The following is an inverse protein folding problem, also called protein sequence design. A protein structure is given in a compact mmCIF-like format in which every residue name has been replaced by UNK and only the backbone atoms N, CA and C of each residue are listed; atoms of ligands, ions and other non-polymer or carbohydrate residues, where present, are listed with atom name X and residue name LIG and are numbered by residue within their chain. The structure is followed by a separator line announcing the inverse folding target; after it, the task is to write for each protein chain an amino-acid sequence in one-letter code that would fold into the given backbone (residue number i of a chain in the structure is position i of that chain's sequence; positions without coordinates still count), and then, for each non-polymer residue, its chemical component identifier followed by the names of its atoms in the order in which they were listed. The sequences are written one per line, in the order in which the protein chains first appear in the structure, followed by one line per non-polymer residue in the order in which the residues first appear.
data_IF_946229236171
#
_entry.id   IF_946229236171
#
_cell.length_a   1.000
_cell.length_b   1.000
_cell.length_c   1.000
_cell.angle_alpha   90.00
_cell.angle_beta   90.00
_cell.angle_gamma   90.00
#
_symmetry.space_group_name_H-M   'P 1'
#
loop_
_entity.id
_entity.type
_entity.pdbx_description
1 polymer ?
#
# COMPACT_ATOMS: atom_id res chain seq x y z
N UNK A 1 -55.85 -6.47 -29.69
CA UNK A 1 -54.85 -6.07 -29.21
C UNK A 1 -54.42 -6.64 -28.11
N UNK A 2 -53.58 -7.43 -28.18
CA UNK A 2 -51.86 -7.43 -27.10
C UNK A 2 -52.12 -6.68 -25.95
N UNK A 3 -51.68 -8.10 -25.25
CA UNK A 3 -50.67 -8.62 -24.35
C UNK A 3 -50.18 -7.85 -23.42
N UNK A 4 -50.06 -8.30 -22.46
CA UNK A 4 -48.63 -7.86 -21.38
C UNK A 4 -47.48 -6.91 -21.67
N UNK A 5 -47.31 -6.43 -19.89
CA UNK A 5 -46.08 -5.81 -19.39
C UNK A 5 -46.62 -5.64 -17.75
N UNK A 6 -46.23 -6.00 -17.07
CA UNK A 6 -44.98 -5.96 -16.35
C UNK A 6 -44.24 -4.96 -16.40
N UNK A 7 -44.44 -3.71 -15.81
CA UNK A 7 -44.04 -2.65 -15.06
C UNK A 7 -42.48 -3.01 -14.54
N UNK A 8 -41.45 -2.90 -14.73
CA UNK A 8 -40.08 -3.12 -14.05
C UNK A 8 -39.44 -2.33 -13.81
N UNK A 9 -38.62 -2.55 -12.44
CA UNK A 9 -38.36 -1.38 -11.45
C UNK A 9 -37.39 -0.16 -12.33
N UNK A 10 -37.44 1.28 -12.61
CA UNK A 10 -36.71 2.35 -12.57
C UNK A 10 -35.40 2.28 -12.50
N UNK A 11 -34.44 2.08 -13.01
CA UNK A 11 -33.02 2.55 -12.12
C UNK A 11 -32.82 4.21 -12.17
N UNK A 12 -33.14 4.46 -11.17
CA UNK A 12 -32.51 6.24 -11.37
C UNK A 12 -30.76 6.23 -11.71
N UNK A 13 -31.09 7.49 -12.10
CA UNK A 13 -29.52 7.42 -12.98
C UNK A 13 -28.27 7.38 -11.41
N UNK A 14 -28.49 7.68 -10.53
CA UNK A 14 -27.20 8.20 -9.24
C UNK A 14 -27.36 6.55 -8.71
N UNK A 15 -28.11 5.82 -8.19
CA UNK A 15 -28.40 4.65 -7.64
C UNK A 15 -28.55 4.58 -5.87
N UNK A 16 -29.11 5.41 -5.61
CA UNK A 16 -29.42 5.38 -4.37
C UNK A 16 -31.44 5.39 -3.77
N UNK A 17 -31.56 4.26 -3.40
CA UNK A 17 -33.24 4.26 -2.62
C UNK A 17 -32.78 4.88 -1.60
N UNK A 18 -33.07 5.68 -1.01
CA UNK A 18 -33.69 5.73 0.26
C UNK A 18 -34.57 7.22 0.50
N UNK A 19 -35.46 6.12 1.66
CA UNK A 19 -36.57 7.23 1.89
C UNK A 19 -36.68 8.26 3.02
N UNK A 20 -37.18 9.17 2.41
CA UNK A 20 -36.89 10.24 3.57
C UNK A 20 -38.36 10.46 4.97
N UNK A 21 -37.39 10.61 6.16
CA UNK A 21 -38.68 10.70 7.15
C UNK A 21 -38.52 11.78 8.18
N UNK A 22 -39.02 12.72 8.95
CA UNK A 22 -38.19 14.18 9.36
C UNK A 22 -38.31 13.74 10.62
N UNK A 23 -37.03 14.48 11.25
CA UNK A 23 -37.34 15.56 12.27
C UNK A 23 -37.01 15.05 13.95
N UNK A 24 -35.87 15.60 14.48
CA UNK A 24 -35.95 16.32 15.91
C UNK A 24 -34.98 17.08 16.35
N UNK A 25 -34.66 18.18 16.26
CA UNK A 25 -33.88 19.05 17.38
C UNK A 25 -32.55 18.67 18.26
N UNK A 26 -31.32 19.55 18.36
CA UNK A 26 -31.03 20.09 19.43
C UNK A 26 -28.97 20.38 19.82
N UNK A 27 -28.98 21.20 18.54
CA UNK A 27 -28.00 22.01 19.12
C UNK A 27 -26.17 21.38 19.79
N UNK A 28 -25.40 22.69 19.80
CA UNK A 28 -23.91 22.59 18.79
C UNK A 28 -22.57 22.48 19.82
N UNK A 29 -21.79 23.13 19.21
CA UNK A 29 -20.17 23.79 19.54
C UNK A 29 -19.20 22.49 19.86
N UNK A 30 -17.75 23.03 19.25
CA UNK A 30 -16.73 23.88 19.02
C UNK A 30 -15.79 23.44 17.87
N UNK A 31 -15.16 23.88 17.06
CA UNK A 31 -14.08 24.35 16.56
C UNK A 31 -12.79 23.77 17.01
N UNK A 32 -11.32 23.43 15.75
CA UNK A 32 -11.07 24.10 15.32
C UNK A 32 -10.04 23.11 14.42
N UNK A 33 -9.91 23.67 13.28
CA UNK A 33 -9.05 24.08 12.33
C UNK A 33 -7.37 23.99 12.47
N UNK A 34 -6.98 23.07 11.71
CA UNK A 34 -5.58 23.58 11.41
C UNK A 34 -5.23 23.11 9.76
N UNK A 35 -4.91 24.03 9.02
CA UNK A 35 -4.73 24.19 7.66
C UNK A 35 -3.10 23.77 7.59
N UNK A 36 -2.90 23.31 6.28
CA UNK A 36 -1.44 23.38 5.56
C UNK A 36 -0.11 23.55 6.11
N UNK A 37 0.80 21.93 5.65
CA UNK A 37 1.98 22.24 4.55
C UNK A 37 2.01 21.29 3.60
N UNK A 38 1.61 21.33 2.54
CA UNK A 38 1.96 20.65 1.25
C UNK A 38 3.21 21.26 0.92
N UNK A 39 4.70 20.27 1.07
CA UNK A 39 5.41 20.48 0.30
C UNK A 39 6.02 19.31 -0.80
N UNK A 40 5.06 20.32 -1.72
CA UNK A 40 5.81 19.67 -2.93
C UNK A 40 6.97 19.73 -3.43
N UNK A 41 7.56 18.74 -4.12
CA UNK A 41 9.15 18.87 -5.12
C UNK A 41 10.55 18.76 -4.12
N UNK A 42 10.32 17.17 -4.26
CA UNK A 42 11.77 17.10 -4.97
C UNK A 42 11.53 15.59 -6.08
N UNK A 43 11.30 15.56 -6.76
CA UNK A 43 11.77 14.49 -7.84
C UNK A 43 12.87 14.14 -7.83
N UNK A 44 14.02 13.56 -6.96
CA UNK A 44 15.46 13.11 -7.61
C UNK A 44 15.17 11.82 -7.20
N UNK A 45 14.43 11.12 -8.27
CA UNK A 45 14.80 9.74 -8.42
C UNK A 45 16.19 9.06 -8.14
N UNK A 46 16.81 9.50 -7.20
CA UNK A 46 17.64 8.64 -6.20
C UNK A 46 17.08 7.30 -6.49
N UNK A 47 16.78 6.32 -6.75
CA UNK A 47 16.90 4.89 -6.27
C UNK A 47 17.93 4.62 -4.93
N UNK A 48 17.24 5.33 -3.81
CA UNK A 48 17.95 4.33 -2.80
C UNK A 48 17.34 2.97 -2.51
N UNK A 49 18.22 2.49 -3.33
CA UNK A 49 18.62 1.06 -2.72
C UNK A 49 18.41 0.96 -1.27
N UNK A 50 17.30 -0.26 -0.63
CA UNK A 50 16.92 -0.15 0.91
C UNK A 50 18.34 -0.54 1.47
N UNK A 51 18.12 -0.45 2.75
CA UNK A 51 19.61 -1.16 3.76
C UNK A 51 18.81 -2.52 3.89
N UNK A 52 20.08 -3.51 3.98
CA UNK A 52 19.95 -4.61 4.28
C UNK A 52 18.61 -4.96 5.44
N UNK A 53 18.83 -4.08 6.85
CA UNK A 53 17.90 -4.59 7.58
C UNK A 53 16.30 -3.87 7.38
N UNK A 54 16.53 -2.54 6.71
CA UNK A 54 15.03 -2.51 6.11
C UNK A 54 14.89 -3.58 5.39
N UNK A 55 14.99 -4.06 4.46
CA UNK A 55 14.59 -5.39 3.33
C UNK A 55 14.69 -6.57 4.45
N UNK A 56 15.11 -7.11 5.71
CA UNK A 56 14.75 -7.69 6.33
C UNK A 56 12.98 -7.67 6.94
N UNK A 57 13.18 -6.31 7.74
CA UNK A 57 11.98 -5.19 8.06
C UNK A 57 10.21 -5.62 7.44
N UNK A 58 11.04 -5.56 6.34
CA UNK A 58 10.19 -5.97 4.77
C UNK A 58 9.29 -6.95 4.65
N UNK A 59 10.72 -7.96 4.54
CA UNK A 59 10.46 -9.87 5.01
C UNK A 59 9.33 -10.17 5.86
N UNK A 60 9.52 -10.01 7.48
CA UNK A 60 8.86 -10.09 8.42
C UNK A 60 7.37 -9.66 8.23
N UNK A 61 7.37 -8.70 8.21
CA UNK A 61 5.72 -7.88 7.42
C UNK A 61 5.35 -8.83 6.57
N UNK A 62 5.81 -9.13 4.80
CA UNK A 62 4.97 -10.28 3.86
C UNK A 62 4.85 -12.11 4.86
N UNK A 63 6.04 -12.01 6.04
CA UNK A 63 5.75 -13.41 6.32
C UNK A 63 4.68 -13.58 7.42
N UNK A 64 4.56 -12.00 8.31
CA UNK A 64 3.13 -11.97 9.11
C UNK A 64 1.86 -11.60 8.08
N UNK A 65 1.92 -11.26 7.27
CA UNK A 65 0.80 -11.25 6.48
C UNK A 65 0.47 -12.69 5.53
N UNK A 66 1.43 -13.79 5.17
CA UNK A 66 1.04 -14.33 4.49
C UNK A 66 0.49 -16.01 5.72
N UNK A 67 0.33 -15.57 6.84
CA UNK A 67 0.37 -16.29 7.91
C UNK A 67 -1.05 -16.64 8.52
N UNK A 68 -2.23 -15.02 7.74
CA UNK A 68 -3.51 -14.97 8.08
C UNK A 68 -3.76 -14.66 6.50
N UNK A 69 -3.10 -14.94 5.18
CA UNK A 69 -4.19 -15.25 4.06
C UNK A 69 -4.79 -16.28 3.59
N UNK A 70 -5.74 -16.51 3.16
CA UNK A 70 -6.72 -17.75 3.29
C UNK A 70 -6.69 -18.06 1.58
N UNK A 71 -6.38 -17.01 0.72
CA UNK A 71 -6.23 -17.03 -0.96
C UNK A 71 -4.78 -17.24 -1.12
N UNK A 72 -5.06 -18.51 -2.46
CA UNK A 72 -3.83 -18.66 -2.74
C UNK A 72 -3.11 -17.78 -3.77
N UNK A 73 -3.88 -17.15 -4.38
CA UNK A 73 -3.66 -15.67 -5.16
C UNK A 73 -2.65 -15.01 -4.75
N UNK A 74 -3.34 -14.54 -3.56
CA UNK A 74 -2.33 -13.16 -2.43
C UNK A 74 -1.61 -13.86 -1.88
N UNK A 75 -1.20 -15.21 -1.68
CA UNK A 75 -0.10 -15.48 -1.05
C UNK A 75 0.90 -15.83 -2.10
N UNK A 76 0.62 -16.29 -3.65
CA UNK A 76 1.54 -16.20 -4.72
C UNK A 76 2.16 -14.57 -4.45
N UNK A 77 1.30 -13.83 -4.81
CA UNK A 77 1.69 -12.33 -4.84
C UNK A 77 2.65 -12.37 -3.61
N UNK A 78 2.03 -12.33 -2.34
CA UNK A 78 3.43 -12.24 -1.34
C UNK A 78 4.42 -13.12 -1.62
N UNK A 79 4.30 -14.22 -2.63
CA UNK A 79 5.83 -14.46 -2.28
C UNK A 79 6.72 -14.25 -3.53
N UNK A 80 6.09 -13.57 -4.33
CA UNK A 80 6.61 -12.82 -5.16
C UNK A 80 7.45 -11.72 -5.15
N UNK A 81 7.10 -10.77 -4.03
CA UNK A 81 7.36 -9.44 -3.62
C UNK A 81 8.46 -9.57 -2.27
N UNK A 82 8.70 -10.97 -1.78
CA UNK A 82 9.42 -11.79 -0.83
C UNK A 82 10.62 -12.21 -1.91
N UNK A 83 10.94 -12.62 -2.69
CA UNK A 83 11.45 -13.23 -3.81
C UNK A 83 12.03 -12.01 -4.47
N UNK A 84 11.23 -10.80 -4.89
CA UNK A 84 12.03 -9.50 -4.96
C UNK A 84 12.86 -8.88 -3.80
N UNK A 85 12.66 -8.72 -2.90
CA UNK A 85 13.14 -8.37 -1.35
C UNK A 85 14.54 -9.12 -1.40
N UNK A 86 14.61 -10.62 -1.48
CA UNK A 86 15.88 -11.28 -1.24
C UNK A 86 16.52 -11.25 -2.20
N UNK A 87 16.48 -10.91 -3.41
CA UNK A 87 17.18 -10.06 -4.73
C UNK A 87 17.76 -8.84 -4.18
N UNK A 88 16.90 -8.28 -3.86
CA UNK A 88 17.44 -7.14 -3.04
C UNK A 88 18.47 -7.10 -1.84
N UNK A 89 18.24 -8.31 -1.25
CA UNK A 89 19.15 -8.06 0.25
C UNK A 89 20.48 -8.64 -0.41
N UNK A 90 20.71 -9.84 -1.68
CA UNK A 90 21.69 -10.36 -2.00
C UNK A 90 22.76 -9.03 -2.50
N UNK A 91 22.00 -8.05 -3.21
CA UNK A 91 22.64 -6.63 -3.91
C UNK A 91 23.19 -5.47 -2.91
N UNK A 92 22.42 -5.52 -1.98
CA UNK A 92 22.93 -5.34 -0.35
C UNK A 92 23.98 -6.14 0.40
N UNK A 93 24.03 -7.00 0.03
CA UNK A 93 25.19 -7.89 0.74
C UNK A 93 26.54 -7.96 -0.15
N UNK A 94 26.29 -7.77 -1.46
CA UNK A 94 27.46 -7.24 -2.05
C UNK A 94 27.79 -5.75 -1.80
N UNK A 95 26.97 -4.94 -1.42
CA UNK A 95 27.95 -4.02 -1.59
C UNK A 95 29.05 -4.21 -0.21
N UNK A 96 28.05 -3.95 0.65
CA UNK A 96 28.85 -4.45 2.17
C UNK A 96 30.37 -5.40 1.85
N UNK A 97 30.00 -6.45 1.51
CA UNK A 97 31.46 -7.10 1.20
C UNK A 97 32.44 -5.87 0.53
N UNK A 98 32.17 -5.49 -0.49
CA UNK A 98 32.95 -4.58 -1.23
C UNK A 98 33.33 -3.68 -0.19
N UNK A 99 32.93 -2.87 0.57
CA UNK A 99 33.04 -1.78 1.86
C UNK A 99 33.95 -2.81 2.08
N UNK A 100 33.83 -3.80 3.18
CA UNK A 100 34.97 -4.47 3.90
C UNK A 100 36.06 -4.41 3.42
N UNK A 101 35.98 -5.35 2.17
CA UNK A 101 37.37 -5.37 1.67
C UNK A 101 38.29 -3.92 1.63
N UNK A 102 37.41 -2.78 1.05
CA UNK A 102 37.97 -1.46 1.02
C UNK A 102 38.69 -1.18 3.11
N UNK A 103 37.87 -1.57 3.61
CA UNK A 103 38.24 -1.15 5.11
C UNK A 103 39.39 -2.27 5.07
N UNK A 104 39.61 -3.30 4.88
CA UNK A 104 40.37 -4.14 5.24
C UNK A 104 41.77 -4.43 4.02
N UNK A 105 42.01 -3.37 3.27
CA UNK A 105 43.09 -2.47 2.69
C UNK A 105 42.97 -4.12 1.27
N UNK A 106 42.13 -4.64 1.84
CA UNK A 106 42.43 -6.25 -0.26
C UNK A 106 42.53 -5.35 -1.61
N UNK A 107 41.54 -4.14 -1.80
CA UNK A 107 41.15 -3.80 -2.71
C UNK A 107 42.21 -3.03 -3.71
N UNK A 108 43.71 -3.12 -3.19
CA UNK A 108 44.95 -2.26 -3.52
C UNK A 108 46.21 -2.66 -3.79
N UNK A 109 46.81 -4.08 -4.18
CA UNK A 109 47.49 -4.73 -3.92
C UNK A 109 47.64 -5.63 -5.46
#
# INVERSE_FOLDING_TARGET
MIEGKDEMPALGKDGQIEFASKENAGKPEKKVKAEKVENSEKNEKSDKKKDLSEIFTDLDSLLQKMEGEESLEKSFAIYEKAVALLKEANSSIDRIEKQVRILDGEEGK
#
